data_IF_727087870648
#
_entry.id   IF_727087870648
#
_cell.length_a   1.000
_cell.length_b   1.000
_cell.length_c   1.000
_cell.angle_alpha   90.00
_cell.angle_beta   90.00
_cell.angle_gamma   90.00
#
_symmetry.space_group_name_H-M   'P 1'
#
loop_
_entity.id
_entity.type
_entity.pdbx_description
1 polymer ?
#
# COMPACT_ATOMS: atom_id res chain seq x y z
N UNK A 1 23.18 39.74 -14.46
CA UNK A 1 21.56 39.87 -14.65
C UNK A 1 21.34 39.17 -15.91
N UNK A 2 20.59 37.82 -15.19
CA UNK A 2 19.56 37.97 -14.33
C UNK A 2 19.41 36.34 -13.39
N UNK A 3 19.17 36.46 -11.99
CA UNK A 3 18.61 36.19 -11.09
C UNK A 3 16.81 36.27 -11.28
N UNK A 4 16.31 35.72 -11.83
CA UNK A 4 14.61 35.41 -11.33
C UNK A 4 14.02 34.39 -12.18
N UNK A 5 13.92 33.27 -11.51
CA UNK A 5 12.36 32.53 -11.22
C UNK A 5 13.08 31.62 -10.57
N UNK A 6 12.94 32.04 -8.79
CA UNK A 6 12.26 31.59 -7.54
C UNK A 6 10.91 30.09 -7.67
N UNK A 7 11.90 28.87 -7.17
CA UNK A 7 10.90 28.67 -5.96
C UNK A 7 9.48 28.22 -6.36
N UNK A 8 9.84 26.27 -5.76
CA UNK A 8 8.95 25.60 -5.28
C UNK A 8 7.78 25.53 -5.52
N UNK A 9 6.77 24.25 -5.16
CA UNK A 9 5.41 23.59 -4.72
C UNK A 9 4.69 23.29 -5.98
N UNK A 10 4.14 21.71 -5.56
CA UNK A 10 3.32 21.12 -6.55
C UNK A 10 4.04 19.28 -6.81
N UNK A 11 3.91 19.00 -6.09
CA UNK A 11 4.23 17.57 -5.85
C UNK A 11 3.26 17.28 -6.57
N UNK A 12 3.25 16.77 -7.91
CA UNK A 12 2.21 16.83 -8.90
C UNK A 12 0.67 16.19 -8.58
N UNK A 13 -0.23 16.82 -8.30
CA UNK A 13 -1.61 16.63 -8.08
C UNK A 13 -1.80 16.13 -9.96
N UNK A 14 -1.38 15.12 -10.35
CA UNK A 14 -2.07 14.13 -11.11
C UNK A 14 -3.30 12.55 -11.20
N UNK A 15 -4.43 13.55 -11.15
CA UNK A 15 -5.40 12.36 -10.90
C UNK A 15 -5.35 11.98 -11.92
N UNK A 16 -5.40 11.12 -12.49
CA UNK A 16 -5.81 10.64 -14.06
C UNK A 16 -6.73 9.67 -13.20
N UNK A 17 -7.93 9.58 -13.58
CA UNK A 17 -8.80 8.29 -14.36
C UNK A 17 -8.57 8.01 -15.64
N UNK A 18 -8.19 6.43 -15.98
CA UNK A 18 -8.08 5.98 -17.00
C UNK A 18 -8.53 4.34 -16.28
N UNK A 19 -9.75 4.41 -17.46
CA UNK A 19 -10.01 2.65 -18.10
C UNK A 19 -9.03 2.52 -18.65
N UNK A 20 -8.73 1.14 -18.89
CA UNK A 20 -8.48 -0.13 -19.75
C UNK A 20 -8.39 -1.08 -19.30
N UNK A 21 -8.85 -1.81 -19.67
CA UNK A 21 -8.60 -3.37 -19.16
C UNK A 21 -6.95 -4.05 -20.28
N UNK A 22 -6.71 -5.50 -19.52
CA UNK A 22 -5.98 -6.49 -20.19
C UNK A 22 -5.71 -7.58 -19.66
N UNK A 23 -6.29 -8.62 -19.98
CA UNK A 23 -6.43 -9.98 -19.55
C UNK A 23 -5.47 -10.40 -20.40
N UNK A 24 -4.55 -11.01 -18.91
CA UNK A 24 -3.35 -12.02 -19.81
C UNK A 24 -4.17 -13.28 -19.08
N UNK A 25 -4.96 -14.29 -19.59
CA UNK A 25 -4.65 -15.86 -19.06
C UNK A 25 -3.11 -16.61 -19.46
N UNK A 26 -2.49 -16.90 -18.76
CA UNK A 26 -1.12 -18.24 -18.92
C UNK A 26 -1.74 -19.17 -18.47
N UNK A 27 -2.26 -19.93 -19.51
CA UNK A 27 -2.31 -21.46 -19.34
C UNK A 27 -0.74 -22.30 -19.59
N UNK A 28 -0.58 -22.65 -18.45
CA UNK A 28 0.69 -23.75 -18.03
C UNK A 28 0.37 -25.18 -17.17
N UNK A 29 -0.73 -25.87 -17.98
CA UNK A 29 -0.36 -27.25 -17.34
C UNK A 29 0.61 -28.02 -17.28
N UNK A 30 1.04 -28.71 -16.62
CA UNK A 30 1.87 -30.06 -16.21
C UNK A 30 1.37 -30.91 -15.52
N UNK A 31 1.50 -32.39 -15.72
CA UNK A 31 1.21 -33.10 -14.88
C UNK A 31 2.35 -33.53 -13.89
N UNK A 32 2.16 -34.62 -13.24
CA UNK A 32 2.15 -35.42 -12.42
C UNK A 32 1.94 -36.68 -11.30
N UNK A 33 1.96 -37.87 -11.61
CA UNK A 33 1.40 -38.87 -11.22
C UNK A 33 1.69 -39.38 -9.50
N UNK A 34 0.68 -39.83 -8.74
CA UNK A 34 1.02 -40.71 -7.55
C UNK A 34 2.60 -40.81 -6.87
N UNK A 35 2.06 -40.81 -5.48
CA UNK A 35 2.52 -42.34 -4.74
C UNK A 35 2.23 -42.25 -3.39
N UNK A 36 1.92 -43.15 -2.47
CA UNK A 36 1.10 -43.18 -1.22
C UNK A 36 1.74 -42.70 0.27
N UNK A 37 1.49 -41.94 1.44
CA UNK A 37 1.98 -42.34 2.25
C UNK A 37 1.53 -41.83 3.64
N UNK A 38 0.46 -42.42 4.25
CA UNK A 38 -0.30 -42.08 5.26
C UNK A 38 0.68 -42.39 6.65
N UNK A 39 0.73 -41.13 7.33
CA UNK A 39 0.67 -40.40 8.83
C UNK A 39 -0.42 -39.30 9.32
N UNK A 40 -1.10 -39.83 10.36
CA UNK A 40 -1.66 -39.24 10.82
C UNK A 40 -0.97 -37.96 11.79
N UNK A 41 -1.03 -36.85 11.94
CA UNK A 41 -1.52 -36.06 13.23
C UNK A 41 -2.49 -34.94 12.32
N UNK A 42 -3.43 -35.11 12.97
CA UNK A 42 -5.27 -33.91 12.86
C UNK A 42 -4.62 -33.22 14.70
N UNK A 43 -4.36 -31.90 13.41
CA UNK A 43 -4.99 -30.86 14.98
C UNK A 43 -5.91 -29.64 13.90
N UNK A 44 -7.26 -29.63 14.09
CA UNK A 44 -8.31 -28.57 13.94
C UNK A 44 -7.62 -27.02 14.54
N UNK A 45 -7.94 -26.10 13.78
CA UNK A 45 -9.24 -25.83 12.61
C UNK A 45 -9.02 -24.21 11.99
N UNK A 46 -9.51 -24.03 11.15
CA UNK A 46 -9.27 -22.90 9.77
C UNK A 46 -9.05 -21.75 10.24
N UNK A 47 -7.98 -20.91 10.16
CA UNK A 47 -8.29 -19.42 10.18
C UNK A 47 -7.63 -18.65 8.76
N UNK A 48 -9.42 -18.61 8.44
CA UNK A 48 -9.23 -16.75 7.69
C UNK A 48 -8.49 -17.16 5.97
N UNK A 49 -9.25 -16.66 5.13
CA UNK A 49 -9.07 -16.91 3.61
C UNK A 49 -7.34 -15.73 3.34
N UNK A 50 -6.79 -16.87 2.42
CA UNK A 50 -5.44 -15.88 2.17
C UNK A 50 -5.22 -14.29 1.75
N UNK A 51 -5.22 -12.97 2.69
CA UNK A 51 -5.11 -12.30 2.74
C UNK A 51 -2.88 -12.21 2.68
N UNK A 52 -2.65 -11.92 1.33
CA UNK A 52 -1.18 -12.21 1.09
C UNK A 52 -0.03 -11.81 2.45
N UNK A 53 1.11 -13.05 2.75
CA UNK A 53 1.59 -12.11 4.36
C UNK A 53 2.16 -11.23 3.47
N UNK A 54 2.33 -10.12 4.56
CA UNK A 54 3.17 -8.76 4.60
C UNK A 54 4.62 -8.82 3.99
N UNK A 55 5.27 -10.20 4.05
CA UNK A 55 6.36 -10.63 3.36
C UNK A 55 5.85 -10.50 1.45
N UNK A 56 4.93 -11.49 1.23
CA UNK A 56 4.45 -11.51 -0.13
C UNK A 56 4.24 -10.23 -0.81
N UNK A 57 3.50 -9.17 0.27
CA UNK A 57 3.08 -7.61 -0.03
C UNK A 57 3.66 -6.60 -0.22
N UNK A 58 5.02 -6.81 0.30
CA UNK A 58 6.40 -6.11 0.23
C UNK A 58 7.10 -6.79 -0.96
N UNK A 59 7.40 -7.84 -1.25
CA UNK A 59 7.59 -8.19 -2.28
C UNK A 59 7.34 -7.80 -3.91
N UNK A 60 5.73 -7.99 -3.54
CA UNK A 60 4.97 -7.15 -4.57
C UNK A 60 5.02 -4.87 -4.93
N UNK A 61 5.34 -5.00 -4.00
CA UNK A 61 5.69 -3.59 -4.00
C UNK A 61 6.76 -3.29 -4.30
N UNK A 62 8.19 -3.98 -3.74
CA UNK A 62 9.49 -4.25 -4.63
C UNK A 62 9.55 -4.36 -5.80
N UNK A 63 8.96 -5.50 -6.48
CA UNK A 63 8.61 -5.58 -7.98
C UNK A 63 7.91 -4.60 -8.78
N UNK A 64 6.67 -3.87 -8.05
CA UNK A 64 5.75 -3.23 -8.90
C UNK A 64 7.16 -1.20 -8.70
N UNK A 65 7.96 -1.34 -7.57
CA UNK A 65 8.95 -0.26 -7.74
C UNK A 65 10.31 -0.75 -9.01
N UNK A 66 10.75 -1.72 -9.01
CA UNK A 66 11.47 -1.61 -10.22
C UNK A 66 11.34 -2.05 -11.24
N UNK A 67 9.68 -2.24 -11.35
CA UNK A 67 9.61 -2.37 -12.72
C UNK A 67 8.59 -0.75 -12.82
N UNK A 68 8.80 0.01 -12.35
CA UNK A 68 7.93 1.99 -12.38
C UNK A 68 6.50 1.37 -12.74
N UNK A 69 5.97 0.38 -12.09
CA UNK A 69 4.32 0.06 -12.26
C UNK A 69 3.31 1.25 -10.85
N UNK A 70 2.54 1.46 -11.42
CA UNK A 70 1.58 2.25 -10.40
C UNK A 70 -0.28 1.74 -10.89
N UNK A 71 -1.39 2.27 -9.91
CA UNK A 71 -2.45 2.03 -10.02
C UNK A 71 -2.60 0.22 -9.53
N UNK A 72 -1.83 -0.09 -8.88
CA UNK A 72 -2.41 -1.22 -7.97
C UNK A 72 -2.77 -1.35 -6.56
N UNK A 73 -3.75 -1.82 -6.09
CA UNK A 73 -4.38 -1.84 -4.51
C UNK A 73 -3.56 -2.78 -3.73
N UNK A 74 -3.07 -2.39 -2.42
CA UNK A 74 -2.24 -3.30 -1.72
C UNK A 74 -2.86 -3.07 -0.47
N UNK A 75 -3.02 -4.51 -0.17
CA UNK A 75 -2.89 -4.70 1.30
C UNK A 75 -1.52 -4.77 1.79
N UNK A 76 -0.83 -4.37 2.96
CA UNK A 76 0.42 -4.88 3.21
C UNK A 76 0.96 -4.12 4.66
N UNK A 77 1.68 -4.78 5.74
CA UNK A 77 2.12 -3.88 7.24
C UNK A 77 3.63 -4.35 6.59
N UNK A 78 3.69 -3.20 7.79
CA UNK A 78 4.99 -2.58 8.28
C UNK A 78 5.78 -1.79 9.37
N UNK A 79 6.78 -1.44 9.63
CA UNK A 79 6.87 -0.74 10.71
C UNK A 79 7.20 1.09 10.28
N UNK A 80 6.51 2.07 11.13
CA UNK A 80 6.29 3.38 10.59
C UNK A 80 7.77 3.72 11.12
N UNK A 81 8.93 3.99 10.18
CA UNK A 81 10.58 4.76 10.29
C UNK A 81 9.99 5.77 10.88
N UNK A 82 9.53 6.68 10.23
CA UNK A 82 9.47 8.52 10.64
C UNK A 82 8.11 8.62 10.28
N UNK A 83 7.48 9.55 11.33
CA UNK A 83 5.83 10.65 10.65
C UNK A 83 7.00 12.10 9.95
N UNK A 84 6.08 12.56 9.24
CA UNK A 84 6.76 13.83 8.99
C UNK A 84 5.50 14.87 9.18
N UNK A 85 5.79 16.23 9.21
CA UNK A 85 4.67 17.28 9.08
C UNK A 85 3.63 16.52 8.22
N UNK A 86 2.28 17.62 8.68
CA UNK A 86 1.11 17.15 7.29
C UNK A 86 1.37 17.88 6.36
N UNK A 87 0.69 17.39 5.60
CA UNK A 87 0.70 18.10 4.05
C UNK A 87 -0.69 19.07 4.33
N UNK A 88 -0.82 20.32 3.96
CA UNK A 88 -1.94 20.64 4.14
C UNK A 88 -2.07 21.86 3.05
N UNK A 89 -1.43 21.54 1.54
CA UNK A 89 -1.92 21.79 0.58
C UNK A 89 -3.03 21.43 0.09
N UNK A 90 -4.22 22.10 -0.04
CA UNK A 90 -5.36 21.26 -0.96
C UNK A 90 -5.93 20.41 0.01
N UNK A 91 -6.46 19.05 -0.28
CA UNK A 91 -6.95 18.15 1.00
C UNK A 91 -6.03 17.81 1.87
N UNK A 92 -5.78 17.81 3.08
CA UNK A 92 -4.93 17.32 3.73
C UNK A 92 -4.51 16.13 4.54
N UNK A 93 -3.55 15.50 4.25
CA UNK A 93 -2.62 14.63 4.25
C UNK A 93 -1.81 14.52 5.53
N UNK A 94 -1.88 13.63 6.74
CA UNK A 94 -1.17 12.71 7.04
C UNK A 94 0.51 12.34 6.29
N UNK A 95 1.50 12.21 6.54
CA UNK A 95 2.12 11.57 6.00
C UNK A 95 3.67 11.33 6.90
N UNK A 96 3.65 9.55 6.62
CA UNK A 96 3.86 8.79 7.32
C UNK A 96 5.15 8.18 6.50
N UNK A 97 6.51 7.41 7.07
CA UNK A 97 7.08 6.54 5.90
C UNK A 97 7.30 4.84 6.71
N UNK A 98 7.21 4.09 6.00
CA UNK A 98 7.09 2.69 6.62
C UNK A 98 8.10 1.75 5.97
N UNK A 99 8.47 1.09 6.72
CA UNK A 99 9.69 0.27 6.52
C UNK A 99 8.66 -1.03 6.23
N UNK A 100 8.72 -1.87 5.33
CA UNK A 100 8.35 -3.13 5.05
C UNK A 100 9.04 -4.48 5.54
N UNK A 101 9.22 -5.34 5.57
CA UNK A 101 9.50 -7.02 5.75
C UNK A 101 10.83 -7.10 5.08
N UNK A 102 10.93 -6.60 4.03
CA UNK A 102 11.92 -6.84 3.13
C UNK A 102 12.84 -5.35 2.83
N UNK A 103 12.95 -4.51 3.90
CA UNK A 103 13.45 -2.77 4.26
C UNK A 103 13.23 -2.03 3.15
N UNK A 104 12.69 -2.39 1.92
CA UNK A 104 11.82 -1.39 1.11
C UNK A 104 10.66 -0.07 2.09
N UNK A 105 11.27 0.99 1.49
CA UNK A 105 10.83 1.94 2.41
C UNK A 105 9.60 3.02 1.32
N UNK A 106 8.48 2.85 2.03
CA UNK A 106 7.10 3.63 1.15
C UNK A 106 6.21 5.08 2.08
N UNK A 107 6.46 5.57 1.51
CA UNK A 107 5.27 7.06 1.75
C UNK A 107 4.00 6.75 1.87
N UNK A 108 3.26 6.77 3.15
CA UNK A 108 1.84 6.93 3.07
C UNK A 108 1.29 8.59 3.58
N UNK A 109 0.31 8.55 1.83
CA UNK A 109 -0.64 9.76 2.38
C UNK A 109 -1.73 9.52 2.41
N UNK A 110 -1.93 9.75 4.28
CA UNK A 110 -3.62 9.55 4.34
C UNK A 110 -4.15 10.86 4.95
N UNK A 111 -5.64 11.00 3.92
CA UNK A 111 -6.30 11.96 3.99
C UNK A 111 -7.01 12.13 5.28
N UNK A 112 -6.62 13.09 5.94
CA UNK A 112 -7.14 13.55 7.08
C UNK A 112 -8.20 15.32 7.45
N UNK A 113 -9.43 15.01 6.03
CA UNK A 113 -10.40 15.64 5.62
C UNK A 113 -11.11 14.49 5.78
N UNK A 114 -11.11 13.30 5.37
CA UNK A 114 -11.66 12.28 4.98
C UNK A 114 -11.80 11.13 6.04
N UNK A 115 -10.53 10.98 6.48
CA UNK A 115 -10.62 10.13 8.36
C UNK A 115 -9.67 10.70 9.09
N UNK A 116 -10.21 9.85 10.50
CA UNK A 116 -9.11 10.20 11.24
C UNK A 116 -8.06 9.86 11.59
N UNK A 117 -7.08 11.40 11.75
CA UNK A 117 -5.57 11.10 11.59
C UNK A 117 -5.05 9.82 12.48
N UNK A 118 -4.10 9.26 12.67
CA UNK A 118 -4.18 8.22 12.93
C UNK A 118 -2.51 8.55 14.55
N UNK A 119 -2.59 8.27 15.64
CA UNK A 119 -1.96 8.69 16.52
C UNK A 119 -0.91 7.68 16.46
N UNK A 120 0.04 7.55 15.42
CA UNK A 120 1.46 6.85 15.30
C UNK A 120 2.36 7.70 15.81
N UNK A 121 3.66 7.00 16.38
CA UNK A 121 5.29 7.29 16.39
C UNK A 121 5.55 6.18 15.83
N UNK A 122 7.58 6.61 15.69
CA UNK A 122 8.23 5.71 15.20
C UNK A 122 8.09 4.76 15.99
N UNK A 123 8.36 3.82 15.45
CA UNK A 123 8.91 2.21 15.88
C UNK A 123 7.02 1.51 15.71
N UNK A 124 6.26 2.38 15.71
CA UNK A 124 4.70 1.17 15.75
C UNK A 124 4.70 0.70 14.42
N UNK A 125 3.62 -0.63 14.85
CA UNK A 125 3.67 -1.78 13.85
C UNK A 125 2.31 -0.94 12.76
N UNK A 126 1.86 -0.86 11.93
CA UNK A 126 0.47 -0.42 11.12
C UNK A 126 0.15 -1.39 10.22
N UNK A 127 -0.36 -1.54 9.95
CA UNK A 127 -1.12 -2.47 8.38
C UNK A 127 -2.16 -1.03 7.41
N UNK A 128 -2.11 -1.00 6.53
CA UNK A 128 -3.17 -0.47 5.62
C UNK A 128 -3.43 -1.17 4.14
N UNK A 129 -4.58 -0.24 3.67
CA UNK A 129 -4.56 -0.97 2.65
C UNK A 129 -5.28 0.53 1.64
N UNK A 130 -4.60 0.56 -0.01
CA UNK A 130 -4.49 1.48 -0.45
C UNK A 130 -4.21 1.08 -2.10
N UNK A 131 -3.89 2.13 -2.73
CA UNK A 131 -3.47 2.44 -3.77
C UNK A 131 -1.94 2.56 -4.46
N UNK A 132 -1.97 1.95 -4.66
CA UNK A 132 0.38 2.48 -4.57
C UNK A 132 0.67 3.12 -5.91
N UNK A 133 1.32 3.93 -6.18
CA UNK A 133 2.19 4.67 -7.14
C UNK A 133 3.68 4.77 -7.21
N UNK A 134 4.07 4.41 -7.83
CA UNK A 134 5.66 4.40 -7.88
C UNK A 134 6.19 6.02 -8.42
N UNK A 135 7.13 6.03 -7.81
CA UNK A 135 7.84 7.43 -8.10
C UNK A 135 9.57 6.92 -7.35
N UNK A 136 10.47 7.70 -7.46
CA UNK A 136 11.93 7.72 -7.44
C UNK A 136 12.00 7.50 -5.85
N UNK A 137 11.63 7.65 -4.93
CA UNK A 137 11.71 7.39 -3.87
C UNK A 137 11.24 6.13 -3.02
N UNK A 138 10.66 5.43 -3.70
CA UNK A 138 10.31 3.88 -3.30
C UNK A 138 8.61 3.74 -3.18
N UNK A 139 7.75 4.97 -3.73
CA UNK A 139 6.60 4.82 -4.07
C UNK A 139 5.75 5.06 -3.12
N UNK A 140 4.23 5.54 -2.95
CA UNK A 140 3.37 6.31 -2.17
C UNK A 140 2.43 5.24 -2.27
N UNK A 141 1.83 5.33 -0.93
CA UNK A 141 0.29 4.51 -0.66
C UNK A 141 -0.62 5.54 -0.63
N UNK A 142 -1.84 6.05 -1.24
CA UNK A 142 -3.17 7.37 -0.88
C UNK A 142 -4.00 5.96 -1.07
N UNK A 143 -5.26 6.52 -0.93
CA UNK A 143 -6.56 6.21 -0.92
C UNK A 143 -7.03 5.16 0.21
N UNK A 144 -5.99 5.59 1.44
CA UNK A 144 -6.13 5.08 2.70
C UNK A 144 -7.24 5.41 3.56
N UNK A 145 -8.51 5.57 2.88
CA UNK A 145 -9.84 6.15 3.43
C UNK A 145 -10.68 5.61 2.51
N UNK A 146 -12.29 5.50 2.74
CA UNK A 146 -13.62 5.29 1.98
C UNK A 146 -13.51 6.44 1.11
N UNK A 147 -14.15 5.95 0.17
CA UNK A 147 -14.10 7.07 -1.11
C UNK A 147 -15.92 7.29 -0.97
N UNK A 148 -15.78 8.42 -0.76
CA UNK A 148 -17.21 9.02 -0.35
C UNK A 148 -18.17 8.66 -1.63
N UNK A 149 -17.81 9.24 -2.60
CA UNK A 149 -18.73 8.70 -3.85
C UNK A 149 -18.91 7.21 -4.16
N UNK A 150 -18.01 5.93 -3.12
CA UNK A 150 -18.38 4.57 -3.65
C UNK A 150 -17.45 4.18 -4.98
N UNK A 151 -16.90 4.79 -5.92
CA UNK A 151 -16.47 4.73 -7.20
C UNK A 151 -15.27 3.67 -7.25
N UNK A 152 -14.47 3.72 -6.38
CA UNK A 152 -12.95 2.89 -6.27
C UNK A 152 -13.72 2.25 -4.53
N UNK A 153 -12.28 1.35 -4.45
CA UNK A 153 -12.19 0.36 -3.48
C UNK A 153 -12.43 1.27 -1.72
N UNK A 154 -11.80 2.18 -2.22
CA UNK A 154 -11.02 2.89 -1.17
C UNK A 154 -10.38 2.04 0.29
N UNK A 155 -9.86 2.61 1.29
CA UNK A 155 -8.82 2.07 1.78
C UNK A 155 -8.91 2.24 3.42
N UNK A 156 -7.80 1.58 3.91
CA UNK A 156 -7.45 2.17 5.48
C UNK A 156 -6.43 2.12 6.13
N UNK A 157 -6.02 2.13 6.71
CA UNK A 157 -5.03 2.27 8.15
C UNK A 157 -5.22 1.81 9.16
N UNK A 158 -5.12 0.38 9.94
CA UNK A 158 -5.16 -0.30 11.02
C UNK A 158 -4.09 -0.25 12.27
N UNK A 159 -4.00 0.39 13.29
CA UNK A 159 -3.30 0.83 14.09
C UNK A 159 -3.91 0.48 15.80
N UNK A 160 -3.12 -0.58 16.29
CA UNK A 160 -3.39 -0.74 17.67
C UNK A 160 -4.75 -1.46 18.15
N UNK A 161 -5.32 -2.02 16.85
CA UNK A 161 -6.54 -2.88 16.80
C UNK A 161 -7.63 -1.77 16.37
N UNK A 162 -7.39 -0.87 16.24
CA UNK A 162 -8.09 0.54 15.64
C UNK A 162 -8.30 1.01 14.02
N UNK A 163 -9.14 0.65 13.10
CA UNK A 163 -9.24 1.10 11.74
C UNK A 163 -9.70 2.57 11.61
N UNK A 164 -8.83 3.42 10.66
CA UNK A 164 -8.94 4.58 9.93
C UNK A 164 -9.46 4.41 9.02
N UNK A 165 -10.37 5.10 8.55
CA UNK A 165 -10.92 5.33 7.30
C UNK A 165 -12.24 6.11 6.74
#
# INVERSE_FOLDING_TARGET
MNQQLRRLLGVVAVIVLGLLGYSNVQDNGLDNHEATGSSRVSNNAPVAATAASDDDAAQRILAAFEAQRSDMWIEAGGRVQRTLADDNEGSRHQRFIVSLPNDHTILIAHNIDLAQRVPLKAGDQVSFFGEYEWNDRGGVIHWTHHDPRNKKAGGWIRHKGTTYR
#
